data_IF_383407918023
#
_entry.id   IF_383407918023
#
_cell.length_a   1.000
_cell.length_b   1.000
_cell.length_c   1.000
_cell.angle_alpha   90.00
_cell.angle_beta   90.00
_cell.angle_gamma   90.00
#
_symmetry.space_group_name_H-M   'P 1'
#
loop_
_entity.id
_entity.type
_entity.pdbx_description
1 polymer ?
#
# COMPACT_ATOMS: atom_id res chain seq x y z
N UNK A 1 -3.70 9.83 -11.93
CA UNK A 1 -3.52 9.73 -13.38
C UNK A 1 -2.14 8.60 -13.86
N UNK A 2 -1.55 8.13 -12.71
CA UNK A 2 -0.33 7.34 -12.63
C UNK A 2 -0.66 5.95 -12.70
N UNK A 3 -1.28 5.55 -11.33
CA UNK A 3 -2.15 4.40 -10.65
C UNK A 3 -2.63 3.88 -12.02
N UNK A 4 -3.18 4.75 -12.54
CA UNK A 4 -4.54 4.16 -13.75
C UNK A 4 -3.61 4.12 -14.81
N UNK A 5 -2.54 4.33 -15.09
CA UNK A 5 -2.04 4.13 -16.20
C UNK A 5 -1.21 2.62 -15.85
N UNK A 6 -0.08 2.65 -14.39
CA UNK A 6 -0.11 1.05 -14.61
C UNK A 6 -1.00 0.16 -14.87
N UNK A 7 -2.07 0.17 -14.42
CA UNK A 7 -3.19 -0.61 -14.25
C UNK A 7 -3.44 -0.57 -15.42
N UNK A 8 -3.41 -0.08 -16.40
CA UNK A 8 -3.86 -0.01 -17.61
C UNK A 8 -2.56 -0.87 -18.46
N UNK A 9 -1.64 -0.43 -18.26
CA UNK A 9 -0.04 -1.49 -18.58
C UNK A 9 -0.33 -3.32 -18.27
N UNK A 10 -0.86 -3.11 -17.24
CA UNK A 10 -1.28 -4.41 -16.87
C UNK A 10 -2.20 -5.33 -16.89
N UNK A 11 -3.63 -4.31 -17.47
CA UNK A 11 -4.47 -5.06 -18.14
C UNK A 11 -4.03 -5.35 -19.80
N UNK A 12 -3.12 -4.85 -20.33
CA UNK A 12 -2.69 -4.95 -21.76
C UNK A 12 -1.73 -6.14 -21.43
N UNK A 13 -0.92 -6.13 -20.91
CA UNK A 13 0.15 -7.41 -20.48
C UNK A 13 -0.59 -8.91 -20.52
N UNK A 14 -2.06 -8.79 -19.19
CA UNK A 14 -2.39 -10.04 -19.40
C UNK A 14 -3.37 -10.33 -20.04
N UNK A 15 -3.75 -9.70 -21.32
CA UNK A 15 -4.45 -9.23 -22.56
C UNK A 15 -3.47 -9.70 -23.69
N UNK A 16 -2.18 -9.97 -23.54
CA UNK A 16 -1.24 -9.73 -24.52
C UNK A 16 -1.48 -8.53 -25.81
N UNK A 17 -2.39 -7.82 -25.65
CA UNK A 17 -2.22 -7.12 -27.28
C UNK A 17 -2.88 -5.24 -26.22
N UNK A 18 -2.45 -4.42 -27.29
CA UNK A 18 -3.08 -2.95 -26.41
C UNK A 18 -4.45 -3.14 -26.93
N UNK A 19 -5.44 -3.05 -25.78
CA UNK A 19 -6.79 -3.20 -25.47
C UNK A 19 -7.45 -1.39 -25.58
N UNK A 20 -8.30 -1.27 -26.14
CA UNK A 20 -9.14 0.23 -26.35
C UNK A 20 -8.26 1.22 -25.85
N UNK A 21 -6.97 1.69 -26.24
CA UNK A 21 -6.34 2.60 -25.82
C UNK A 21 -6.55 3.81 -25.94
N UNK A 22 -7.49 4.19 -27.59
CA UNK A 22 -8.27 5.62 -27.61
C UNK A 22 -9.65 5.73 -26.43
N UNK A 23 -10.52 5.00 -26.47
CA UNK A 23 -11.12 4.58 -24.98
C UNK A 23 -10.48 5.08 -23.57
N UNK A 24 -9.35 4.22 -23.18
CA UNK A 24 -8.70 4.62 -21.93
C UNK A 24 -8.43 6.04 -21.78
N UNK A 25 -7.40 6.90 -22.94
CA UNK A 25 -7.43 8.63 -23.04
C UNK A 25 -8.60 8.96 -22.92
N UNK A 26 -9.35 8.75 -23.75
CA UNK A 26 -10.72 9.39 -23.98
C UNK A 26 -11.47 9.29 -22.48
N UNK A 27 -11.71 8.42 -22.22
CA UNK A 27 -12.25 8.44 -20.12
C UNK A 27 -11.04 8.97 -19.57
N UNK A 28 -10.11 8.52 -19.50
CA UNK A 28 -9.11 9.61 -18.26
C UNK A 28 -8.88 11.26 -18.92
N UNK A 29 -8.91 11.63 -20.08
CA UNK A 29 -9.15 13.20 -20.07
C UNK A 29 -10.60 13.95 -19.51
N UNK A 30 -11.79 12.91 -19.71
CA UNK A 30 -13.06 13.13 -19.08
C UNK A 30 -12.49 13.59 -17.98
N UNK A 31 -12.32 12.19 -17.37
CA UNK A 31 -12.18 12.10 -15.40
C UNK A 31 -11.42 13.21 -15.07
N UNK A 32 -10.18 13.90 -16.00
CA UNK A 32 -9.38 15.23 -15.34
C UNK A 32 -10.02 16.32 -15.54
N UNK A 33 -11.27 16.22 -16.40
CA UNK A 33 -12.05 17.59 -16.89
C UNK A 33 -12.79 17.26 -15.72
N UNK A 34 -14.07 16.11 -15.26
CA UNK A 34 -14.40 16.48 -13.76
C UNK A 34 -14.16 16.53 -12.79
N UNK A 35 -12.57 16.39 -12.40
CA UNK A 35 -11.86 16.56 -11.46
C UNK A 35 -11.35 18.37 -11.32
N UNK A 36 -11.32 19.13 -12.33
CA UNK A 36 -10.69 20.12 -12.58
C UNK A 36 -11.64 21.32 -11.63
N UNK A 37 -12.85 21.14 -10.87
CA UNK A 37 -13.01 21.73 -9.67
C UNK A 37 -12.11 21.84 -8.73
N UNK A 38 -11.55 20.59 -8.71
CA UNK A 38 -11.16 20.47 -7.11
C UNK A 38 -9.54 20.78 -7.72
N UNK A 39 -9.38 20.09 -9.00
CA UNK A 39 -7.61 20.20 -9.50
C UNK A 39 -7.15 21.93 -9.60
N UNK A 40 -7.82 22.62 -9.81
CA UNK A 40 -7.32 23.69 -10.49
C UNK A 40 -7.68 24.78 -9.06
N UNK A 41 -7.99 24.49 -8.23
CA UNK A 41 -7.24 25.83 -6.84
C UNK A 41 -6.26 25.24 -6.31
N UNK A 42 -5.93 23.64 -6.28
CA UNK A 42 -4.82 22.86 -5.86
C UNK A 42 -3.87 23.51 -6.32
N UNK A 43 -3.40 22.99 -7.75
CA UNK A 43 -2.63 23.57 -8.53
C UNK A 43 -2.48 24.75 -8.26
N UNK A 44 -3.36 26.19 -8.36
CA UNK A 44 -3.23 27.26 -8.02
C UNK A 44 -2.01 27.67 -6.56
N UNK A 45 -2.96 27.13 -5.20
CA UNK A 45 -2.13 27.23 -4.42
C UNK A 45 -1.07 26.36 -4.30
N UNK A 46 -0.28 25.55 -4.61
CA UNK A 46 0.74 24.45 -4.80
C UNK A 46 1.59 25.72 -5.89
N UNK A 47 1.35 26.49 -7.11
CA UNK A 47 1.94 27.40 -7.44
C UNK A 47 3.00 28.49 -6.43
N UNK A 48 1.80 29.29 -5.77
CA UNK A 48 2.18 30.02 -4.83
C UNK A 48 3.27 29.87 -4.02
N UNK A 49 3.30 28.32 -3.72
CA UNK A 49 3.92 27.93 -2.31
C UNK A 49 5.85 27.40 -3.43
N UNK A 50 6.33 28.63 -3.38
CA UNK A 50 7.62 28.39 -3.83
C UNK A 50 9.20 27.44 -2.81
N UNK A 51 8.33 26.54 -2.57
CA UNK A 51 9.22 25.18 -2.46
C UNK A 51 9.95 24.89 -3.45
N UNK A 52 11.21 25.01 -3.53
CA UNK A 52 12.16 24.71 -4.51
C UNK A 52 12.05 23.15 -4.27
N UNK A 53 11.92 22.08 -5.87
CA UNK A 53 12.34 21.04 -5.80
C UNK A 53 13.39 20.78 -4.95
N UNK A 54 13.31 19.54 -3.96
CA UNK A 54 14.10 18.89 -2.85
C UNK A 54 15.51 18.61 -3.75
N UNK A 55 16.55 19.30 -3.35
CA UNK A 55 17.58 19.28 -3.57
C UNK A 55 18.17 17.70 -3.60
N UNK A 56 17.47 17.03 -2.77
CA UNK A 56 17.50 15.30 -2.98
C UNK A 56 16.55 14.55 -3.99
N UNK A 57 16.40 15.40 -5.33
CA UNK A 57 15.57 14.60 -5.80
C UNK A 57 16.24 13.14 -6.77
N UNK A 58 17.54 13.60 -6.96
CA UNK A 58 18.70 12.50 -7.43
C UNK A 58 19.74 11.95 -6.58
N UNK A 59 19.27 12.22 -5.26
CA UNK A 59 19.75 10.91 -3.84
C UNK A 59 19.00 9.80 -4.06
N UNK A 60 19.28 8.42 -4.41
CA UNK A 60 19.49 7.19 -4.83
C UNK A 60 19.64 6.78 -3.17
N UNK A 61 18.90 7.40 -2.77
CA UNK A 61 18.71 7.02 -1.28
C UNK A 61 17.76 6.09 -1.03
N UNK A 62 17.76 5.21 0.01
CA UNK A 62 16.85 3.75 0.38
C UNK A 62 15.70 4.94 1.59
N UNK A 63 14.50 4.41 1.45
CA UNK A 63 13.72 5.35 2.30
C UNK A 63 13.31 4.07 3.55
N UNK A 64 13.22 2.89 3.81
CA UNK A 64 13.59 2.24 4.84
C UNK A 64 14.21 0.88 4.40
N UNK A 65 14.52 0.12 5.56
CA UNK A 65 15.13 -1.17 5.55
C UNK A 65 14.14 -2.20 4.62
N UNK A 66 13.94 -3.17 3.82
CA UNK A 66 13.38 -4.17 3.39
C UNK A 66 12.70 -4.88 4.01
N UNK A 67 13.36 -5.17 4.67
CA UNK A 67 12.96 -6.18 6.09
C UNK A 67 11.86 -5.61 6.43
N UNK A 68 11.18 -4.10 6.62
CA UNK A 68 10.13 -3.96 6.76
C UNK A 68 8.94 -3.96 6.16
N UNK A 69 9.40 -4.24 5.06
CA UNK A 69 8.24 -4.44 4.15
C UNK A 69 7.27 -5.61 4.26
N UNK A 70 7.94 -6.58 4.51
CA UNK A 70 7.17 -7.55 4.84
C UNK A 70 6.65 -8.01 6.48
N UNK A 71 6.89 -7.15 7.68
CA UNK A 71 6.09 -6.72 8.55
C UNK A 71 4.78 -6.06 8.84
N UNK A 72 4.61 -4.84 7.70
CA UNK A 72 3.56 -4.24 7.58
C UNK A 72 2.68 -4.86 6.22
N UNK A 73 3.12 -6.22 5.83
CA UNK A 73 2.19 -7.31 5.75
C UNK A 73 1.22 -7.70 6.23
N UNK A 74 2.38 -8.50 7.34
CA UNK A 74 1.25 -8.82 8.61
C UNK A 74 0.87 -8.28 9.71
N UNK A 75 -0.38 -8.96 10.18
CA UNK A 75 -1.41 -8.24 11.26
C UNK A 75 -0.69 -7.99 12.57
N UNK A 76 -1.57 -6.57 12.90
CA UNK A 76 -1.10 -5.91 14.57
C UNK A 76 0.32 -5.37 14.03
N UNK A 77 1.19 -5.07 12.77
CA UNK A 77 1.96 -4.47 12.76
C UNK A 77 2.11 -2.77 12.93
N UNK A 78 0.98 -2.21 12.86
CA UNK A 78 0.63 -1.15 13.02
C UNK A 78 0.34 -0.76 14.82
N UNK A 79 1.69 -1.15 15.04
CA UNK A 79 1.78 -0.45 16.42
C UNK A 79 2.08 0.90 16.04
N UNK A 80 1.69 1.90 16.91
CA UNK A 80 1.41 3.30 17.73
C UNK A 80 2.90 3.96 17.53
N UNK A 81 3.66 3.53 16.99
CA UNK A 81 5.31 3.29 16.50
C UNK A 81 5.34 4.97 15.59
N UNK A 82 4.77 6.79 15.71
CA UNK A 82 4.51 6.78 15.38
C UNK A 82 5.93 8.21 14.63
N UNK A 83 6.77 7.29 15.45
CA UNK A 83 8.35 7.45 15.37
C UNK A 83 8.90 6.93 13.80
N UNK A 84 8.30 5.50 13.23
CA UNK A 84 8.19 5.03 11.71
C UNK A 84 7.17 5.45 10.98
N UNK A 85 6.89 6.63 10.80
CA UNK A 85 6.14 7.49 9.50
C UNK A 85 6.63 7.39 8.41
N UNK A 86 7.75 6.62 8.07
CA UNK A 86 8.63 6.02 6.72
C UNK A 86 7.94 4.93 6.57
N UNK A 87 7.26 4.42 7.39
CA UNK A 87 7.15 2.70 6.43
C UNK A 87 5.56 2.84 5.56
N UNK A 88 5.15 2.24 4.67
CA UNK A 88 4.10 2.12 3.86
C UNK A 88 3.22 0.80 4.22
N UNK A 89 1.70 1.60 4.86
CA UNK A 89 0.72 0.73 5.72
C UNK A 89 -0.05 0.21 4.26
N UNK A 90 0.61 -1.15 4.26
CA UNK A 90 -0.11 -2.31 3.04
C UNK A 90 -1.06 -3.24 3.84
N UNK A 91 -1.25 -3.48 4.71
CA UNK A 91 -1.68 -4.53 5.04
C UNK A 91 -3.41 -4.65 4.44
N UNK A 92 -3.61 -6.04 4.15
CA UNK A 92 -5.03 -6.33 3.55
C UNK A 92 -5.42 -7.40 3.42
N UNK A 93 -4.73 -8.12 4.55
CA UNK A 93 -5.36 -9.49 4.71
C UNK A 93 -4.00 -10.48 4.55
N UNK A 94 -3.97 -12.06 5.16
CA UNK A 94 -3.34 -12.78 4.64
C UNK A 94 -3.87 -13.45 3.32
N UNK A 95 -4.69 -13.90 3.09
CA UNK A 95 -5.99 -14.76 2.49
C UNK A 95 -5.43 -13.96 0.87
N UNK A 96 -5.85 -12.39 0.84
CA UNK A 96 -5.43 -12.05 -0.77
C UNK A 96 -3.91 -12.17 -1.13
N UNK A 97 -2.49 -12.39 -0.02
CA UNK A 97 -1.45 -12.39 -0.27
C UNK A 97 -1.17 -14.29 -0.67
N UNK A 98 -2.14 -15.03 -0.08
CA UNK A 98 -1.91 -16.21 -0.66
C UNK A 98 -2.00 -16.59 -1.88
N UNK A 99 -3.67 -15.88 -1.85
CA UNK A 99 -4.09 -15.74 -2.93
C UNK A 99 -3.17 -15.59 -4.61
N UNK A 100 -2.51 -13.97 -4.17
CA UNK A 100 -1.75 -13.70 -5.16
C UNK A 100 -0.17 -14.80 -5.38
N UNK A 101 0.11 -15.33 -4.12
CA UNK A 101 1.20 -16.52 -4.16
C UNK A 101 0.74 -17.68 -5.14
N UNK A 102 -0.46 -18.20 -4.75
CA UNK A 102 -1.16 -19.24 -5.79
C UNK A 102 -1.48 -19.05 -7.08
N UNK A 103 -1.67 -17.57 -7.46
CA UNK A 103 -2.03 -17.34 -9.18
C UNK A 103 -0.65 -17.47 -9.69
N UNK A 104 0.86 -16.78 -9.11
CA UNK A 104 1.89 -16.96 -9.34
C UNK A 104 2.43 -18.21 -9.56
N UNK A 105 2.24 -19.62 -8.60
CA UNK A 105 2.97 -20.60 -8.54
C UNK A 105 2.39 -21.97 -9.36
N UNK A 106 0.78 -21.10 -10.26
CA UNK A 106 -0.29 -22.04 -10.67
C UNK A 106 0.05 -22.48 -12.37
N UNK A 107 0.00 -23.67 -13.01
CA UNK A 107 0.82 -23.51 -14.12
C UNK A 107 -0.39 -23.44 -14.93
N UNK A 108 -1.41 -23.17 -14.43
CA UNK A 108 -2.84 -23.03 -15.30
C UNK A 108 -3.02 -21.66 -15.82
N UNK A 109 -2.34 -20.62 -14.89
CA UNK A 109 -2.17 -19.26 -15.41
C UNK A 109 -1.13 -19.00 -16.67
N UNK A 110 -1.55 -18.31 -17.76
CA UNK A 110 -0.61 -17.73 -18.38
C UNK A 110 0.37 -16.86 -18.22
N UNK A 111 1.64 -17.56 -18.25
CA UNK A 111 3.16 -16.42 -18.34
C UNK A 111 2.45 -14.96 -18.30
N UNK A 112 2.24 -14.64 -19.24
CA UNK A 112 1.69 -13.13 -19.71
C UNK A 112 1.10 -12.88 -18.45
N UNK A 113 0.53 -13.26 -17.62
CA UNK A 113 -0.37 -12.31 -16.71
C UNK A 113 0.53 -12.57 -15.49
N UNK A 114 0.93 -13.76 -15.22
CA UNK A 114 2.20 -13.68 -14.08
C UNK A 114 3.17 -12.37 -14.17
N UNK A 115 3.71 -12.11 -15.77
CA UNK A 115 5.00 -11.55 -15.40
C UNK A 115 4.10 -9.98 -15.26
N UNK A 116 3.02 -9.60 -15.59
CA UNK A 116 2.40 -8.87 -15.72
C UNK A 116 1.87 -7.92 -14.28
N UNK A 117 1.47 -8.92 -13.36
CA UNK A 117 1.52 -9.01 -12.19
C UNK A 117 2.66 -8.82 -11.59
N UNK A 118 4.12 -9.41 -11.62
CA UNK A 118 4.75 -9.55 -10.95
C UNK A 118 5.91 -7.98 -11.65
N UNK A 119 5.44 -7.40 -12.55
CA UNK A 119 5.57 -6.06 -12.99
C UNK A 119 4.80 -5.11 -12.02
N UNK A 120 3.62 -5.09 -12.16
CA UNK A 120 2.99 -4.26 -11.69
C UNK A 120 3.27 -4.14 -9.94
N UNK A 121 3.48 -5.51 -9.22
CA UNK A 121 3.81 -5.30 -7.51
C UNK A 121 5.22 -4.84 -7.17
N UNK A 122 6.50 -5.49 -8.90
CA UNK A 122 7.96 -5.00 -8.72
C UNK A 122 7.95 -3.35 -8.59
N UNK A 123 6.60 -2.62 -9.29
CA UNK A 123 6.73 -1.06 -10.09
C UNK A 123 6.28 -0.50 -8.75
N UNK A 124 5.41 -1.16 -7.61
CA UNK A 124 4.92 -0.46 -6.28
C UNK A 124 6.30 -0.58 -5.43
N UNK A 125 6.90 -1.84 -5.15
CA UNK A 125 8.12 -2.37 -3.87
C UNK A 125 8.95 -1.29 -4.58
N UNK A 126 9.47 -1.21 -5.67
CA UNK A 126 10.31 -0.17 -6.20
C UNK A 126 10.15 1.54 -5.87
N UNK A 127 8.73 1.51 -5.99
CA UNK A 127 8.34 3.25 -5.49
C UNK A 127 8.80 2.78 -4.38
N UNK A 128 7.81 2.36 -3.43
CA UNK A 128 8.15 2.50 -1.88
C UNK A 128 9.83 2.73 -1.21
N UNK A 129 10.49 1.77 -1.81
CA UNK A 129 11.95 1.72 -1.61
C UNK A 129 12.99 2.65 -2.01
N UNK A 130 12.80 3.25 -3.21
CA UNK A 130 14.09 3.84 -4.02
C UNK A 130 13.06 5.44 -3.88
N UNK A 131 13.87 5.97 -3.12
CA UNK A 131 13.54 7.86 -2.75
C UNK A 131 12.68 8.43 -4.45
N UNK A 132 13.86 8.27 -5.58
CA UNK A 132 12.93 9.19 -6.41
C UNK A 132 12.14 8.17 -7.28
N UNK A 133 11.66 7.21 -7.06
CA UNK A 133 10.13 6.87 -7.14
C UNK A 133 9.07 7.04 -6.54
N UNK A 134 9.37 7.33 -5.60
CA UNK A 134 8.54 7.53 -4.07
C UNK A 134 8.31 9.30 -4.56
N UNK A 135 9.00 10.15 -4.78
CA UNK A 135 8.86 11.96 -4.78
C UNK A 135 7.96 11.55 -6.49
N UNK A 136 7.85 10.75 -7.31
CA UNK A 136 7.08 10.94 -8.84
C UNK A 136 5.69 10.65 -8.32
N UNK A 137 5.27 10.15 -7.15
CA UNK A 137 3.91 9.93 -6.49
C UNK A 137 3.36 11.03 -5.70
N UNK A 138 4.76 12.11 -5.53
CA UNK A 138 4.38 13.13 -4.71
C UNK A 138 4.53 14.33 -5.41
N UNK A 139 4.28 14.19 -6.28
CA UNK A 139 4.45 15.61 -7.60
C UNK A 139 6.09 16.11 -7.72
N UNK A 140 7.37 15.32 -7.54
CA UNK A 140 8.53 15.51 -7.13
C UNK A 140 8.59 16.50 -5.99
N UNK A 141 8.26 16.57 -5.00
CA UNK A 141 8.43 16.84 -3.67
C UNK A 141 8.46 15.89 -2.54
N UNK A 142 9.25 16.73 -1.88
CA UNK A 142 9.59 15.58 -0.44
C UNK A 142 8.54 15.38 0.09
N UNK A 143 7.38 14.09 0.47
CA UNK A 143 6.40 14.37 1.35
C UNK A 143 6.29 14.72 2.51
N UNK A 144 5.81 15.80 3.70
CA UNK A 144 5.66 16.11 4.23
C UNK A 144 4.81 14.91 5.17
N UNK A 145 5.06 14.34 6.50
CA UNK A 145 4.11 13.72 7.19
C UNK A 145 4.16 11.99 6.87
N UNK A 146 3.13 12.00 6.05
CA UNK A 146 2.62 10.65 5.39
C UNK A 146 3.86 10.30 3.94
N UNK A 147 4.82 9.55 4.23
CA UNK A 147 5.60 9.53 3.31
C UNK A 147 5.07 8.21 1.53
N UNK A 148 4.33 7.82 2.34
CA UNK A 148 3.06 6.73 1.19
C UNK A 148 1.90 6.44 1.43
N UNK A 149 1.50 7.73 0.98
CA UNK A 149 0.17 8.09 0.67
C UNK A 149 0.01 7.19 -0.65
N UNK A 150 0.28 7.19 -1.21
CA UNK A 150 0.15 5.86 -2.84
C UNK A 150 0.04 4.35 -2.02
N UNK A 151 0.14 4.10 -0.38
CA UNK A 151 0.19 2.59 -0.55
C UNK A 151 -1.05 1.46 -0.58
N UNK A 152 -1.70 2.84 -0.25
CA UNK A 152 -3.80 2.35 -0.47
C UNK A 152 -3.89 1.63 -2.27
N UNK A 153 -3.41 2.32 -3.34
CA UNK A 153 -3.20 1.71 -4.27
C UNK A 153 -2.93 0.50 -4.59
N UNK A 154 -1.38 0.01 -3.76
CA UNK A 154 -0.44 -1.33 -3.79
C UNK A 154 -2.06 -2.74 -2.83
N UNK A 155 -2.26 -2.07 -1.85
CA UNK A 155 -3.45 -3.00 -1.27
C UNK A 155 -4.49 -3.39 -2.23
N UNK A 156 -4.90 -2.38 -2.97
CA UNK A 156 -5.67 -2.02 -4.36
C UNK A 156 -5.58 -3.42 -5.21
N UNK A 157 -4.21 -2.97 -5.59
CA UNK A 157 -3.43 -4.34 -6.11
C UNK A 157 -3.93 -5.48 -6.14
N UNK A 158 -3.12 -5.96 -4.40
CA UNK A 158 -3.29 -7.02 -3.92
C UNK A 158 -4.26 -7.82 -3.63
N UNK A 159 -5.62 -6.26 -3.47
CA UNK A 159 -6.95 -6.96 -3.23
C UNK A 159 -7.47 -7.78 -4.53
N UNK A 160 -7.40 -7.31 -5.46
CA UNK A 160 -7.56 -7.33 -7.29
C UNK A 160 -7.28 -8.15 -7.53
N UNK A 161 -6.08 -8.73 -7.40
CA UNK A 161 -5.56 -9.79 -8.21
C UNK A 161 -5.65 -10.78 -7.58
N UNK A 162 -5.60 -10.93 -5.92
CA UNK A 162 -6.07 -11.82 -5.26
C UNK A 162 -7.41 -12.52 -5.10
N UNK A 163 -8.32 -11.39 -5.27
CA UNK A 163 -9.56 -11.92 -5.48
C UNK A 163 -9.73 -12.36 -7.21
N UNK A 164 -9.09 -12.05 -8.00
CA UNK A 164 -9.32 -12.94 -9.67
C UNK A 164 -8.55 -14.02 -9.24
N UNK A 165 -7.59 -14.67 -8.53
CA UNK A 165 -6.95 -15.14 -8.30
C UNK A 165 -8.19 -16.49 -7.15
N UNK A 166 -8.56 -15.97 -6.52
CA UNK A 166 -8.97 -16.89 -5.61
C UNK A 166 -10.78 -17.56 -6.78
N UNK A 167 -10.90 -16.23 -7.66
CA UNK A 167 -11.78 -16.92 -8.56
C UNK A 167 -11.59 -17.97 -9.60
N UNK A 168 -10.19 -18.27 -9.71
CA UNK A 168 -9.19 -19.15 -10.61
C UNK A 168 -9.09 -20.51 -9.91
N UNK A 169 -8.69 -20.68 -8.92
CA UNK A 169 -8.82 -22.07 -7.32
C UNK A 169 -9.22 -23.01 -7.82
N UNK A 170 -8.94 -23.75 -8.42
CA UNK A 170 -9.69 -24.96 -8.00
C UNK A 170 -9.52 -25.46 -6.77
N UNK A 171 -10.70 -25.42 -6.24
CA UNK A 171 -11.69 -25.48 -5.13
C UNK A 171 -11.74 -27.40 -4.72
N UNK A 172 -11.53 -27.69 -5.77
CA UNK A 172 -11.60 -29.57 -5.72
C UNK A 172 -10.79 -29.88 -4.92
N UNK A 173 -9.80 -29.21 -4.75
CA UNK A 173 -8.57 -30.05 -3.45
C UNK A 173 -8.68 -29.60 -2.32
N UNK A 174 -9.14 -30.19 -1.98
CA UNK A 174 -9.55 -30.38 -0.49
C UNK A 174 -8.50 -29.59 0.38
N UNK A 175 -7.23 -30.27 0.33
CA UNK A 175 -6.10 -29.15 0.94
C UNK A 175 -6.35 -28.24 1.09
N UNK A 176 -6.06 -27.56 -0.62
CA UNK A 176 -6.29 -25.85 -0.89
C UNK A 176 -7.28 -25.59 0.27
N UNK A 177 -8.80 -26.13 0.63
CA UNK A 177 -9.54 -25.00 1.68
C UNK A 177 -9.33 -24.90 2.76
N UNK A 178 -8.96 -26.34 3.13
CA UNK A 178 -8.06 -26.50 4.38
C UNK A 178 -6.98 -25.76 4.92
N UNK A 179 -6.26 -25.36 4.14
CA UNK A 179 -5.12 -24.47 4.06
C UNK A 179 -5.47 -22.90 4.09
N UNK A 180 -7.17 -22.40 3.71
CA UNK A 180 -6.99 -21.15 3.25
C UNK A 180 -7.50 -21.13 4.39
N UNK A 181 -8.30 -21.40 5.42
CA UNK A 181 -9.46 -21.72 6.59
C UNK A 181 -8.46 -21.60 7.42
N UNK A 182 -7.17 -22.53 7.52
CA UNK A 182 -6.37 -22.41 8.66
C UNK A 182 -5.44 -21.23 8.70
N UNK A 183 -5.38 -20.52 7.49
CA UNK A 183 -4.44 -19.31 7.36
C UNK A 183 -5.76 -18.20 8.18
N UNK A 184 -6.52 -18.28 7.83
CA UNK A 184 -7.82 -16.81 7.99
C UNK A 184 -7.82 -17.54 9.70
N UNK A 185 -8.22 -18.73 10.08
CA UNK A 185 -7.94 -18.73 11.84
C UNK A 185 -6.60 -18.20 12.51
N UNK A 186 -5.62 -18.54 11.78
CA UNK A 186 -4.33 -17.62 12.46
C UNK A 186 -4.79 -16.36 12.31
N UNK A 187 -4.63 -16.43 10.89
CA UNK A 187 -4.43 -14.27 10.97
C UNK A 187 -5.98 -13.62 12.13
N UNK A 188 -7.24 -14.02 11.88
CA UNK A 188 -8.25 -13.60 13.47
C UNK A 188 -7.54 -14.01 14.20
N UNK A 189 -6.98 -15.13 14.85
CA UNK A 189 -6.50 -15.42 16.12
C UNK A 189 -5.11 -14.90 16.93
N UNK A 190 -4.18 -14.49 15.29
CA UNK A 190 -3.61 -13.59 15.58
C UNK A 190 -3.31 -12.10 16.12
N UNK A 191 -4.70 -11.20 15.54
CA UNK A 191 -5.51 -10.05 15.25
C UNK A 191 -6.06 -10.15 16.75
N UNK A 192 -6.56 -10.75 16.84
CA UNK A 192 -7.24 -11.14 18.17
C UNK A 192 -6.26 -10.65 19.52
N UNK A 193 -5.12 -11.75 19.51
CA UNK A 193 -3.89 -11.92 20.27
C UNK A 193 -3.21 -9.92 20.65
N UNK A 194 -3.29 -9.79 19.16
CA UNK A 194 -2.23 -8.66 19.40
C UNK A 194 -3.38 -7.06 19.57
N UNK A 195 -4.39 -7.22 19.27
CA UNK A 195 -5.35 -5.77 19.74
C UNK A 195 -5.34 -6.18 21.29
N UNK A 196 -5.78 -7.12 22.19
CA UNK A 196 -5.13 -6.88 23.26
C UNK A 196 -3.91 -6.85 24.07
N UNK A 197 -2.92 -7.26 23.69
CA UNK A 197 -1.80 -6.76 23.98
C UNK A 197 -1.64 -4.97 23.37
N UNK A 198 -2.06 -4.48 22.65
CA UNK A 198 -2.15 -3.10 22.21
C UNK A 198 -2.87 -2.38 23.00
N UNK A 199 -3.96 -2.55 23.60
CA UNK A 199 -4.73 -2.04 24.62
C UNK A 199 -4.57 -2.10 26.10
N UNK A 200 -3.62 -3.32 26.56
CA UNK A 200 -2.84 -3.74 28.02
C UNK A 200 -1.80 -2.56 27.76
N UNK A 201 -1.07 -2.64 26.19
CA UNK A 201 -0.20 -1.13 26.01
C UNK A 201 -0.34 0.17 26.33
N UNK A 202 -1.60 0.28 26.23
CA UNK A 202 -2.18 1.73 25.72
C UNK A 202 -2.83 2.28 27.13
N UNK A 203 -3.30 1.45 27.77
CA UNK A 203 -3.68 1.42 29.06
C UNK A 203 -2.27 1.65 30.59
N UNK A 204 -1.34 1.01 30.80
CA UNK A 204 -0.31 1.24 30.29
C UNK A 204 0.68 2.64 30.42
N UNK A 205 0.66 2.99 29.15
CA UNK A 205 0.75 4.07 29.20
C UNK A 205 0.06 5.29 29.23
N UNK A 206 -1.11 5.59 29.50
CA UNK A 206 -2.03 5.96 30.18
C UNK A 206 -2.05 6.49 31.36
N UNK A 207 -1.80 5.25 32.16
CA UNK A 207 -1.24 5.33 33.40
C UNK A 207 0.19 6.30 33.59
N UNK A 208 1.00 6.03 32.98
CA UNK A 208 2.42 6.74 33.20
C UNK A 208 2.18 8.25 32.86
N UNK A 209 1.49 8.36 31.78
CA UNK A 209 1.19 9.86 31.39
C UNK A 209 0.13 10.80 32.60
N UNK A 210 -0.71 9.82 33.05
CA UNK A 210 -1.49 10.35 34.07
C UNK A 210 -0.37 10.70 35.60
N UNK A 211 0.19 9.91 36.37
CA UNK A 211 1.24 10.05 36.82
C UNK A 211 2.50 10.90 36.42
N UNK A 212 2.76 10.93 35.28
CA UNK A 212 3.50 12.23 35.00
C UNK A 212 2.99 13.64 35.44
N UNK A 213 1.05 13.50 34.49
CA UNK A 213 0.67 14.54 34.77
C UNK A 213 0.26 15.62 36.19
N UNK A 214 0.26 14.33 37.31
CA UNK A 214 0.14 14.72 38.66
C UNK A 214 1.73 14.77 39.36
N UNK A 215 2.50 14.64 38.80
CA UNK A 215 3.75 15.06 39.96
C UNK A 215 4.03 16.65 38.80
N UNK A 216 4.12 16.76 37.80
CA UNK A 216 4.32 18.22 37.06
C UNK A 216 3.05 19.37 37.31
N UNK A 217 2.19 18.88 37.55
CA UNK A 217 0.71 20.47 37.51
C UNK A 217 1.08 20.80 38.75
N UNK A 218 1.68 20.75 39.98
CA UNK A 218 1.85 21.27 41.02
C UNK A 218 2.85 22.22 41.03
N UNK A 219 3.80 21.91 40.08
CA UNK A 219 5.10 22.89 40.09
C UNK A 219 4.61 23.65 38.94
N UNK A 220 3.71 23.84 38.39
CA UNK A 220 2.74 24.90 37.31
C UNK A 220 1.89 25.95 37.98
N UNK A 221 1.38 25.96 39.41
CA UNK A 221 0.50 26.57 40.40
C UNK A 221 1.53 27.66 40.73
#
# INVERSE_FOLDING_TARGET
>A
CIFLFLYYIYYCGCSGKIVKFKEFILHSVMGVMLACFNLVPVVLSLRDQKDAPSEKLFDIGRTFKLSGLYRNLLPGTYALDLSNSSMPYIYVGILPIVCVLLLLLSRKVDIKEKLSTLFLIGTFIISFYIRPFNTVWHAFNDPVGFSHRFAFYFSFILLSVGYKAFLNIEWKTVYIKHMIIALSFLEIFYNSYHSLDLEAKSAARQSEYMAFYERVNPLIE
#
